data_IF_144735500504
#
_entry.id   IF_144735500504
#
_cell.length_a   1.000
_cell.length_b   1.000
_cell.length_c   1.000
_cell.angle_alpha   90.00
_cell.angle_beta   90.00
_cell.angle_gamma   90.00
#
_symmetry.space_group_name_H-M   'P 1'
#
loop_
_entity.id
_entity.type
_entity.pdbx_description
1 polymer ?
#
# COMPACT_ATOMS: atom_id res chain seq x y z
N UNK A 1 -9.23 8.46 -0.13
CA UNK A 1 -8.36 8.99 0.03
C UNK A 1 -8.08 10.05 0.08
N UNK A 2 -7.74 11.22 -1.23
CA UNK A 2 -7.21 12.66 -1.23
C UNK A 2 -7.24 13.00 0.23
N UNK A 3 -8.92 12.83 0.71
CA UNK A 3 -9.42 13.81 2.13
C UNK A 3 -8.22 13.05 3.32
N UNK A 4 -8.05 12.07 3.60
CA UNK A 4 -6.98 12.13 4.81
C UNK A 4 -5.44 12.40 4.12
N UNK A 5 -4.67 12.64 3.07
CA UNK A 5 -3.45 12.91 2.88
C UNK A 5 -3.46 14.49 3.39
N UNK A 6 -4.49 15.01 2.64
CA UNK A 6 -4.30 16.76 3.03
C UNK A 6 -4.26 16.93 4.63
N UNK A 7 -4.82 16.33 5.53
CA UNK A 7 -4.42 16.69 6.83
C UNK A 7 -2.86 16.66 7.23
N UNK A 8 -2.22 15.41 6.51
CA UNK A 8 -0.88 14.94 6.66
C UNK A 8 0.14 16.49 5.89
N UNK A 9 -0.49 17.22 4.97
CA UNK A 9 -0.06 18.37 4.20
C UNK A 9 0.33 18.05 3.22
N UNK A 10 -0.06 16.99 2.49
CA UNK A 10 -0.20 16.27 1.11
C UNK A 10 -1.26 17.20 -0.12
N UNK A 11 -1.45 17.99 -0.42
CA UNK A 11 -2.10 19.10 -1.11
C UNK A 11 -2.56 18.38 -2.61
N UNK A 12 -1.80 17.61 -2.82
CA UNK A 12 -1.58 17.00 -4.65
C UNK A 12 -0.45 16.48 -4.64
N UNK A 13 -0.43 16.41 -6.10
CA UNK A 13 1.05 15.16 -6.34
C UNK A 13 2.06 16.25 -6.61
N UNK A 14 3.30 15.82 -6.04
CA UNK A 14 4.41 16.53 -5.60
C UNK A 14 4.18 17.94 -5.22
N UNK A 15 3.06 18.36 -4.20
CA UNK A 15 2.86 19.53 -3.75
C UNK A 15 2.28 18.88 -2.20
N UNK A 16 3.41 19.43 -1.54
CA UNK A 16 2.87 19.44 -0.24
C UNK A 16 3.25 20.76 0.96
N UNK A 17 2.83 20.47 1.87
CA UNK A 17 2.69 21.57 2.83
C UNK A 17 3.93 21.17 4.19
N UNK A 18 4.91 21.10 3.96
CA UNK A 18 5.99 20.59 5.44
C UNK A 18 5.59 21.32 6.34
N UNK A 19 5.40 22.52 6.79
CA UNK A 19 4.54 22.93 7.88
C UNK A 19 3.64 22.01 8.44
N UNK A 20 2.73 21.66 8.11
CA UNK A 20 1.12 20.99 8.34
C UNK A 20 1.52 19.67 8.19
N UNK A 21 2.69 19.10 7.96
CA UNK A 21 3.34 17.69 7.69
C UNK A 21 4.40 17.53 9.26
N UNK A 22 4.93 18.46 9.23
CA UNK A 22 5.38 18.50 10.48
C UNK A 22 4.93 18.69 11.73
N UNK A 23 3.44 19.41 12.15
CA UNK A 23 2.63 19.09 13.21
C UNK A 23 2.14 18.34 12.94
N UNK A 24 1.50 17.62 11.87
CA UNK A 24 0.48 16.25 11.84
C UNK A 24 1.54 15.31 11.80
N UNK A 25 2.63 14.69 11.50
CA UNK A 25 3.65 13.80 11.75
C UNK A 25 4.44 13.35 12.79
N UNK A 26 4.35 14.76 13.52
CA UNK A 26 5.36 14.76 14.77
C UNK A 26 6.48 13.61 14.84
N UNK A 27 6.39 12.85 15.87
CA UNK A 27 7.65 11.65 16.05
C UNK A 27 7.72 10.66 14.37
N UNK A 28 6.44 10.31 13.73
CA UNK A 28 6.81 9.73 12.73
C UNK A 28 7.62 9.98 11.43
N UNK A 29 7.35 11.43 11.57
CA UNK A 29 8.16 12.42 10.47
C UNK A 29 9.60 12.74 10.93
N UNK A 30 9.87 12.13 12.28
CA UNK A 30 11.91 12.40 13.31
C UNK A 30 12.16 11.14 12.64
N UNK A 31 11.45 10.22 12.37
CA UNK A 31 12.00 8.55 11.98
C UNK A 31 12.43 8.48 10.61
N UNK A 32 11.21 8.63 9.78
CA UNK A 32 11.28 9.04 8.54
C UNK A 32 12.53 9.98 7.94
N UNK A 33 13.28 10.92 9.04
CA UNK A 33 14.27 11.63 8.92
C UNK A 33 15.72 11.16 9.11
N UNK A 34 15.43 10.33 10.11
CA UNK A 34 16.44 9.29 10.16
C UNK A 34 16.84 8.36 9.53
N UNK A 35 15.92 7.68 8.79
CA UNK A 35 16.12 6.74 7.59
C UNK A 35 16.65 7.27 6.34
N UNK A 36 16.64 8.21 6.03
CA UNK A 36 17.18 8.86 4.60
C UNK A 36 18.09 9.56 4.91
N UNK A 37 18.40 10.33 5.99
CA UNK A 37 19.68 11.70 6.11
C UNK A 37 21.13 10.83 5.99
N UNK A 38 21.02 9.57 6.12
CA UNK A 38 22.65 8.87 6.39
C UNK A 38 22.87 8.53 4.79
N UNK A 39 22.48 8.37 4.02
CA UNK A 39 22.88 8.19 2.23
C UNK A 39 22.40 9.74 1.58
N UNK A 40 21.61 10.15 1.89
CA UNK A 40 20.61 11.45 0.69
C UNK A 40 20.97 12.84 1.29
N UNK A 41 21.54 12.94 2.67
CA UNK A 41 21.56 14.16 3.71
C UNK A 41 20.12 14.44 4.61
N UNK A 42 20.33 15.38 5.53
CA UNK A 42 19.18 15.71 6.41
C UNK A 42 17.85 16.21 5.69
N UNK A 43 17.56 16.95 4.62
CA UNK A 43 16.62 17.78 4.05
C UNK A 43 16.13 16.46 2.51
N UNK A 44 16.75 15.69 2.93
CA UNK A 44 16.15 14.89 1.10
C UNK A 44 14.54 13.51 1.69
N UNK A 45 14.30 13.80 3.26
CA UNK A 45 12.72 13.50 3.22
C UNK A 45 11.89 14.72 2.70
N UNK A 46 12.46 15.97 2.29
CA UNK A 46 10.81 16.68 1.78
C UNK A 46 10.99 16.26 0.28
N UNK A 47 12.05 16.14 -0.30
CA UNK A 47 11.97 15.02 -1.60
C UNK A 47 11.40 13.62 -1.35
N UNK A 48 11.87 12.87 -0.89
CA UNK A 48 10.56 11.54 -1.01
C UNK A 48 9.38 11.89 -0.48
N UNK A 49 8.92 12.76 0.42
CA UNK A 49 7.46 12.66 0.14
C UNK A 49 7.17 13.63 -1.22
N UNK A 50 7.59 14.33 -1.83
CA UNK A 50 7.49 14.66 -3.25
C UNK A 50 6.85 13.91 -4.03
N UNK A 51 8.02 12.92 -4.28
CA UNK A 51 7.67 11.79 -4.96
C UNK A 51 6.90 10.64 -4.46
N UNK A 52 6.49 10.56 -3.12
CA UNK A 52 5.60 9.57 -3.12
C UNK A 52 4.84 9.92 -3.10
N UNK A 53 4.69 11.59 -3.10
CA UNK A 53 3.20 12.24 -3.02
C UNK A 53 2.53 12.50 -4.84
N UNK A 54 3.45 12.16 -5.26
CA UNK A 54 3.02 12.02 -6.91
C UNK A 54 2.90 10.68 -6.83
N UNK A 55 3.11 9.39 -6.54
CA UNK A 55 3.01 8.34 -6.61
C UNK A 55 1.51 7.94 -6.33
N UNK A 56 1.32 8.36 -5.18
CA UNK A 56 0.23 7.85 -4.48
C UNK A 56 -0.85 8.38 -4.76
N UNK A 57 -0.87 9.59 -5.76
CA UNK A 57 -2.36 10.67 -5.73
C UNK A 57 -2.09 10.15 -8.03
N UNK A 58 -1.23 9.74 -8.09
CA UNK A 58 -1.26 9.32 -9.56
C UNK A 58 -2.73 8.85 -9.82
N UNK A 59 -3.81 8.91 -10.00
CA UNK A 59 -4.66 8.04 -10.53
C UNK A 59 -4.80 7.39 -11.69
N UNK A 60 -3.67 7.93 -12.25
CA UNK A 60 -3.82 7.24 -13.59
C UNK A 60 -2.48 5.85 -13.63
N UNK A 61 -1.24 6.16 -12.93
CA UNK A 61 -0.22 5.02 -13.23
C UNK A 61 0.06 3.75 -12.71
N UNK A 62 -0.10 3.81 -12.06
CA UNK A 62 -0.34 2.20 -10.97
C UNK A 62 -1.34 0.79 -11.75
N UNK A 63 -2.42 1.32 -12.20
CA UNK A 63 -3.42 -0.05 -12.18
C UNK A 63 -3.70 0.62 -14.00
N UNK A 64 -2.42 0.22 -14.65
CA UNK A 64 -2.87 -0.44 -16.38
C UNK A 64 -2.99 -1.61 -16.13
N UNK A 65 -4.44 -1.20 -16.90
CA UNK A 65 -4.82 -2.40 -16.44
C UNK A 65 -4.17 -3.82 -17.65
N UNK A 66 -3.46 -3.39 -18.46
CA UNK A 66 -2.77 -4.09 -19.55
C UNK A 66 -2.06 -5.23 -18.66
N UNK A 67 -0.66 -3.80 -17.98
CA UNK A 67 0.55 -4.42 -17.49
C UNK A 67 -0.62 -5.22 -16.21
N UNK A 68 -1.53 -5.03 -15.30
CA UNK A 68 -1.98 -6.00 -14.58
C UNK A 68 -2.49 -7.20 -15.36
N UNK A 69 -3.16 -7.34 -16.47
CA UNK A 69 -3.25 -8.67 -16.86
C UNK A 69 -2.35 -9.24 -17.75
N UNK A 70 -0.87 -9.05 -17.72
CA UNK A 70 0.03 -9.87 -18.06
C UNK A 70 0.99 -10.61 -17.04
N UNK A 71 0.22 -10.14 -16.08
CA UNK A 71 0.61 -10.95 -14.35
C UNK A 71 0.47 -12.35 -14.37
N UNK A 72 1.56 -13.69 -14.62
CA UNK A 72 1.30 -14.96 -14.78
C UNK A 72 1.75 -15.71 -13.69
N UNK A 73 2.21 -15.12 -12.48
CA UNK A 73 2.22 -15.68 -12.15
C UNK A 73 0.78 -15.85 -10.14
N UNK A 74 0.70 -16.85 -9.96
CA UNK A 74 -0.25 -17.00 -8.60
C UNK A 74 -0.35 -15.83 -8.14
N UNK A 75 -1.41 -15.48 -7.79
CA UNK A 75 -1.85 -14.04 -6.93
C UNK A 75 -2.54 -14.15 -5.75
N UNK A 76 -2.05 -13.52 -4.85
CA UNK A 76 -2.81 -13.58 -3.48
C UNK A 76 -3.12 -12.04 -3.33
N UNK A 77 -4.24 -11.29 -3.24
CA UNK A 77 -4.87 -10.00 -3.30
C UNK A 77 -5.43 -9.95 -1.40
N UNK A 78 -4.86 -9.46 -0.71
CA UNK A 78 -5.37 -9.14 0.79
C UNK A 78 -5.46 -8.11 0.93
N UNK A 79 -6.93 -7.80 1.77
CA UNK A 79 -7.35 -6.57 2.03
C UNK A 79 -8.42 -6.67 3.22
N UNK A 80 -7.46 -5.26 3.93
CA UNK A 80 -8.92 -5.34 5.23
C UNK A 80 -10.03 -4.07 4.73
N UNK A 81 -11.02 -4.50 5.24
CA UNK A 81 -12.75 -4.32 5.20
C UNK A 81 -12.76 -3.18 5.20
N UNK A 82 -11.81 -2.45 6.42
CA UNK A 82 -12.28 -0.76 7.40
C UNK A 82 -10.66 -0.36 6.77
N UNK A 83 -10.07 -0.65 5.98
CA UNK A 83 -8.79 0.30 5.43
C UNK A 83 -9.58 1.28 4.44
N UNK A 84 -9.36 2.60 5.09
CA UNK A 84 -9.45 4.28 4.53
C UNK A 84 -8.45 4.72 3.52
N UNK A 85 -7.09 4.17 3.78
CA UNK A 85 -6.33 3.98 2.61
C UNK A 85 -6.01 3.36 1.20
N UNK A 86 -6.94 2.04 1.10
CA UNK A 86 -6.68 1.21 0.00
C UNK A 86 -7.88 0.49 -0.14
N UNK A 87 -8.83 0.82 -0.69
CA UNK A 87 -10.53 0.41 -0.84
C UNK A 87 -10.34 -1.22 -0.74
N UNK A 88 -11.69 -1.43 -0.53
CA UNK A 88 -11.88 -3.10 -0.92
C UNK A 88 -12.24 -2.95 -2.66
N UNK A 89 -12.97 -2.40 -2.75
CA UNK A 89 -13.35 -2.09 -4.30
C UNK A 89 -12.09 -2.01 -4.98
N UNK A 90 -10.91 -1.60 -4.71
CA UNK A 90 -9.79 -1.48 -5.74
C UNK A 90 -9.21 -3.21 -5.21
N UNK A 91 -9.01 -3.76 -4.57
CA UNK A 91 -8.28 -4.75 -4.01
C UNK A 91 -9.47 -5.78 -5.09
N UNK A 92 -10.53 -5.74 -5.13
CA UNK A 92 -11.25 -6.99 -6.17
C UNK A 92 -11.40 -6.52 -7.67
N UNK A 93 -11.12 -5.34 -8.05
CA UNK A 93 -10.80 -5.14 -8.87
C UNK A 93 -9.47 -5.25 -9.78
N UNK A 94 -8.34 -5.60 -8.64
CA UNK A 94 -7.07 -6.02 -8.94
C UNK A 94 -7.30 -7.63 -9.09
N UNK A 95 -8.26 -8.34 -8.38
CA UNK A 95 -8.49 -9.76 -8.08
C UNK A 95 -9.03 -10.56 -9.35
N UNK A 96 -10.35 -8.92 -10.27
CA UNK A 96 -10.76 -9.49 -11.60
C UNK A 96 -10.06 -9.60 -12.32
N UNK A 97 -8.89 -8.24 -12.66
CA UNK A 97 -7.43 -7.89 -13.71
C UNK A 97 -6.73 -9.32 -13.83
N UNK A 98 -6.38 -10.13 -12.60
CA UNK A 98 -4.92 -10.66 -12.43
C UNK A 98 -5.69 -11.93 -12.56
N UNK A 99 -5.00 -12.87 -14.00
CA UNK A 99 -5.14 -13.93 -14.04
C UNK A 99 -4.91 -15.21 -13.05
N UNK A 100 -5.50 -16.19 -12.56
CA UNK A 100 -4.98 -17.17 -11.39
C UNK A 100 -4.80 -16.12 -9.80
N UNK A 101 -5.62 -14.84 -9.88
CA UNK A 101 -6.01 -14.77 -8.66
C UNK A 101 -6.79 -15.20 -7.55
N UNK A 102 -6.42 -14.87 -6.26
CA UNK A 102 -7.08 -15.45 -5.17
C UNK A 102 -7.49 -13.96 -4.44
N UNK A 103 -8.79 -13.68 -3.82
CA UNK A 103 -8.83 -12.33 -3.07
C UNK A 103 -9.29 -12.59 -1.08
N UNK A 104 -8.65 -12.32 -0.50
CA UNK A 104 -8.73 -12.04 1.38
C UNK A 104 -9.13 -10.80 1.40
N UNK A 105 -10.57 -10.81 1.65
CA UNK A 105 -10.88 -10.10 2.47
C UNK A 105 -10.91 -10.18 4.11
N UNK A 106 -9.84 -9.55 4.69
CA UNK A 106 -10.00 -9.60 6.45
C UNK A 106 -10.97 -8.58 7.17
N UNK A 107 -11.48 -9.01 7.69
CA UNK A 107 -13.04 -8.62 8.72
C UNK A 107 -12.46 -7.72 10.00
N UNK A 108 -13.01 -6.82 10.05
CA UNK A 108 -12.81 -5.60 11.33
C UNK A 108 -11.19 -5.50 11.00
N UNK A 109 -11.19 -5.33 10.07
CA UNK A 109 -9.37 -4.80 9.84
C UNK A 109 -8.56 -3.31 9.16
N UNK A 110 -8.32 -2.73 9.60
CA UNK A 110 -7.69 -1.60 9.00
C UNK A 110 -6.61 -1.59 7.92
N UNK A 111 -5.85 -0.86 7.56
CA UNK A 111 -4.36 -1.01 6.38
C UNK A 111 -3.41 -1.20 7.07
N UNK A 112 -3.12 -1.47 8.44
CA UNK A 112 -1.77 -1.68 9.34
C UNK A 112 -2.70 -3.48 10.04
N UNK A 113 -3.55 -3.58 9.47
CA UNK A 113 -3.70 -5.30 9.82
C UNK A 113 -2.85 -6.40 9.52
N UNK A 114 -1.39 -6.51 9.31
CA UNK A 114 -0.62 -7.20 8.70
C UNK A 114 0.12 -7.06 10.25
N UNK A 115 0.17 -6.11 10.96
CA UNK A 115 0.74 -5.93 12.00
C UNK A 115 -0.32 -5.88 13.75
N UNK A 116 -1.62 -5.61 12.90
CA UNK A 116 -2.02 -5.93 14.46
C UNK A 116 -2.78 -7.17 14.77
N UNK A 117 -3.18 -8.10 13.27
CA UNK A 117 -3.62 -9.38 13.18
C UNK A 117 -2.73 -10.27 12.55
N UNK A 118 -1.13 -10.38 13.26
CA UNK A 118 0.05 -11.10 12.64
C UNK A 118 -0.42 -12.54 12.07
N UNK A 119 -1.27 -13.25 13.10
CA UNK A 119 -2.10 -14.31 13.07
C UNK A 119 -2.64 -14.70 11.80
N UNK A 120 -3.98 -13.92 11.57
CA UNK A 120 -4.73 -13.99 10.61
C UNK A 120 -3.76 -13.75 8.86
N UNK A 121 -2.98 -12.78 8.85
CA UNK A 121 -2.44 -12.32 7.57
C UNK A 121 -1.18 -13.71 7.66
N UNK A 122 -0.91 -14.13 8.33
CA UNK A 122 0.48 -15.30 8.12
C UNK A 122 -0.48 -16.29 7.66
N UNK A 123 -1.67 -17.04 8.32
CA UNK A 123 -2.53 -18.27 7.74
C UNK A 123 -2.33 -17.90 6.62
N UNK A 124 -3.09 -16.60 6.25
CA UNK A 124 -4.06 -16.83 4.49
C UNK A 124 -2.36 -16.73 3.44
N UNK A 125 -1.23 -16.35 3.83
CA UNK A 125 -0.22 -16.49 3.35
C UNK A 125 0.13 -17.94 2.96
N UNK A 126 0.10 -18.63 4.13
CA UNK A 126 0.57 -19.91 4.33
C UNK A 126 -0.48 -20.47 3.49
N UNK A 127 -1.60 -20.60 3.51
CA UNK A 127 -2.84 -21.61 2.73
C UNK A 127 -2.60 -21.15 1.48
N UNK A 128 -2.09 -19.95 0.79
CA UNK A 128 -2.16 -19.57 -0.59
C UNK A 128 -0.94 -20.73 -1.02
N UNK A 129 0.35 -20.43 -0.32
CA UNK A 129 1.76 -20.97 -0.58
C UNK A 129 1.40 -22.59 -0.76
N UNK A 130 0.65 -23.10 -0.02
CA UNK A 130 0.34 -24.27 0.52
C UNK A 130 -0.83 -25.25 -0.97
N UNK A 131 -1.58 -23.87 -0.84
CA UNK A 131 -2.43 -24.53 -2.23
C UNK A 131 -1.84 -24.77 -3.77
N UNK A 132 -0.97 -23.38 -3.96
CA UNK A 132 -0.43 -23.53 -5.27
C UNK A 132 0.74 -24.40 -5.00
N UNK A 133 1.65 -25.34 -3.92
CA UNK A 133 2.44 -26.45 -3.81
C UNK A 133 1.94 -27.60 -3.98
N UNK A 134 0.73 -27.79 -3.84
CA UNK A 134 -0.02 -29.03 -4.30
C UNK A 134 -0.59 -29.32 -5.74
N UNK A 135 -0.89 -27.94 -6.21
CA UNK A 135 -1.09 -27.93 -7.61
C UNK A 135 0.08 -28.27 -8.57
N UNK A 136 1.05 -28.30 -7.76
CA UNK A 136 2.15 -28.24 -9.06
C UNK A 136 3.24 -29.08 -8.59
N UNK A 137 2.44 -30.93 -7.84
CA UNK A 137 2.41 -31.68 -7.41
C UNK A 137 2.00 -33.05 -8.54
N UNK A 138 0.53 -32.24 -9.15
CA UNK A 138 -0.11 -33.36 -9.78
C UNK A 138 0.31 -33.19 -10.95
#
# INVERSE_FOLDING_TARGET
MRSSFSKWGILGPGKVDFDIMQNALGEYLNNMKKEFQYVYGEDYWKKYVELVSEMWLDDQGYLNDDLVKNIKADTLVMQGDRDTTCTVERAVELFRLIPNSQLAIAPNSSHAYPLSDTILFHNLIKDFVDTQSNIDRL
#
